data_IF_053047061826
#
_entry.id   IF_053047061826
#
_cell.length_a   1.000
_cell.length_b   1.000
_cell.length_c   1.000
_cell.angle_alpha   90.00
_cell.angle_beta   90.00
_cell.angle_gamma   90.00
#
_symmetry.space_group_name_H-M   'P 1'
#
loop_
_entity.id
_entity.type
_entity.pdbx_description
1 polymer ?
#
# COMPACT_ATOMS: atom_id res chain seq x y z
N UNK A 1 -1.70 34.37 -16.34
CA UNK A 1 0.05 33.42 -15.78
C UNK A 1 0.11 32.78 -14.77
N UNK A 2 -0.80 33.69 -13.56
CA UNK A 2 -0.68 33.56 -12.49
C UNK A 2 -1.48 31.82 -11.97
N UNK A 3 -2.44 31.54 -12.43
CA UNK A 3 -3.34 30.32 -12.24
C UNK A 3 -2.92 29.13 -12.67
N UNK A 4 -2.02 29.58 -14.04
CA UNK A 4 -1.22 28.31 -14.41
C UNK A 4 0.04 27.71 -13.26
N UNK A 5 0.34 28.96 -12.83
CA UNK A 5 1.68 28.70 -11.88
C UNK A 5 1.24 27.67 -10.57
N UNK A 6 -0.10 28.27 -10.21
CA UNK A 6 -0.89 27.48 -8.83
C UNK A 6 -1.11 26.47 -8.93
N UNK A 7 -1.67 26.17 -10.32
CA UNK A 7 -2.23 24.72 -10.74
C UNK A 7 -0.64 23.78 -11.26
N UNK A 8 -0.18 24.11 -11.06
CA UNK A 8 1.12 23.12 -11.39
C UNK A 8 1.78 22.88 -9.98
N UNK A 9 2.16 24.14 -9.17
CA UNK A 9 2.20 23.87 -7.41
C UNK A 9 1.27 22.94 -6.91
N UNK A 10 0.09 23.05 -7.10
CA UNK A 10 -1.07 21.73 -6.74
C UNK A 10 -0.78 20.47 -7.36
N UNK A 11 -0.20 20.55 -8.45
CA UNK A 11 -0.19 19.43 -8.90
C UNK A 11 1.42 18.31 -8.35
N UNK A 12 2.06 19.40 -7.80
CA UNK A 12 2.86 19.05 -7.34
C UNK A 12 2.96 18.31 -6.15
N UNK A 13 2.14 19.16 -5.20
CA UNK A 13 1.96 18.99 -4.24
C UNK A 13 0.93 17.84 -4.01
N UNK A 14 0.04 17.55 -4.95
CA UNK A 14 -0.75 16.51 -4.95
C UNK A 14 0.38 15.00 -5.26
N UNK A 15 1.21 15.02 -6.33
CA UNK A 15 2.40 14.12 -6.71
C UNK A 15 3.28 13.21 -5.34
N UNK A 16 3.20 14.65 -4.82
CA UNK A 16 4.01 14.51 -2.90
C UNK A 16 3.24 13.40 -2.94
N UNK A 17 2.09 13.60 -2.25
CA UNK A 17 1.29 13.14 -1.11
C UNK A 17 1.08 11.88 -1.65
N UNK A 18 0.62 11.80 -2.74
CA UNK A 18 0.11 10.44 -3.43
C UNK A 18 2.04 9.11 -3.36
N UNK A 19 2.70 9.88 -3.82
CA UNK A 19 4.18 9.13 -3.74
C UNK A 19 3.99 8.44 -1.67
N UNK A 20 4.48 9.71 -1.27
CA UNK A 20 4.27 9.36 0.32
C UNK A 20 3.37 8.25 1.03
N UNK A 21 2.05 8.10 0.03
CA UNK A 21 1.06 7.75 1.23
C UNK A 21 1.26 6.70 0.63
N UNK A 22 1.67 5.95 -0.69
CA UNK A 22 2.23 4.78 -1.54
C UNK A 22 3.13 3.88 -0.68
N UNK A 23 4.65 4.54 -0.33
CA UNK A 23 5.47 4.33 -0.17
C UNK A 23 5.13 4.12 1.73
N UNK A 24 4.19 4.67 2.23
CA UNK A 24 3.85 4.46 3.66
C UNK A 24 2.84 3.03 3.98
N UNK A 25 2.08 3.37 2.99
CA UNK A 25 0.97 2.16 2.85
C UNK A 25 2.01 0.58 2.92
N UNK A 26 2.44 0.54 1.51
CA UNK A 26 4.27 -0.45 1.73
C UNK A 26 4.24 -0.69 3.13
N UNK A 27 5.33 0.11 3.37
CA UNK A 27 6.19 -0.14 4.59
C UNK A 27 5.36 -0.18 5.93
N UNK A 28 3.80 -0.16 5.91
CA UNK A 28 3.48 -0.70 7.14
C UNK A 28 2.39 -1.92 6.59
N UNK A 29 1.96 -2.20 5.71
CA UNK A 29 2.17 -3.46 5.04
C UNK A 29 2.74 -4.60 5.19
N UNK A 30 3.71 -4.44 4.37
CA UNK A 30 4.88 -5.21 4.73
C UNK A 30 5.41 -5.76 6.50
N UNK A 31 5.51 -4.45 7.15
CA UNK A 31 5.79 -4.87 8.25
C UNK A 31 4.64 -5.60 9.15
N UNK A 32 3.62 -5.28 8.53
CA UNK A 32 2.35 -6.66 9.11
C UNK A 32 2.57 -7.58 9.15
N UNK A 33 3.58 -8.36 8.00
CA UNK A 33 3.92 -9.57 7.71
C UNK A 33 4.96 -9.93 7.77
N UNK A 34 6.05 -9.13 8.61
CA UNK A 34 7.17 -9.75 9.42
C UNK A 34 6.87 -10.31 10.65
N UNK A 35 6.25 -10.61 11.26
CA UNK A 35 5.64 -11.71 12.21
C UNK A 35 5.58 -11.08 13.70
N UNK A 36 5.73 -9.90 13.91
CA UNK A 36 5.40 -9.11 15.08
C UNK A 36 4.73 -7.88 15.23
N UNK A 37 4.66 -8.12 16.41
CA UNK A 37 3.82 -6.78 17.01
C UNK A 37 4.23 -5.39 16.83
N UNK A 38 3.87 -4.55 16.12
CA UNK A 38 4.05 -3.31 15.82
C UNK A 38 3.84 -1.96 17.05
N UNK A 39 4.12 -1.41 17.77
CA UNK A 39 3.54 -0.51 18.97
C UNK A 39 4.10 0.66 18.32
N UNK A 40 3.32 1.62 18.42
CA UNK A 40 4.18 3.35 18.25
C UNK A 40 3.35 3.95 19.38
N UNK A 41 4.56 4.97 20.06
CA UNK A 41 3.67 6.05 21.05
C UNK A 41 2.96 6.97 20.01
N UNK A 42 2.15 7.81 20.33
CA UNK A 42 1.91 8.89 20.35
C UNK A 42 2.59 9.78 21.01
N UNK A 43 3.00 10.84 19.62
CA UNK A 43 3.50 11.87 20.36
C UNK A 43 2.55 13.59 19.73
N UNK A 44 2.69 14.29 20.49
CA UNK A 44 2.39 15.96 20.16
C UNK A 44 3.18 16.84 19.44
N UNK A 45 4.93 15.93 19.14
CA UNK A 45 5.55 16.90 18.38
C UNK A 45 5.49 16.31 17.38
N UNK A 46 5.09 15.84 16.43
CA UNK A 46 5.68 14.99 15.09
C UNK A 46 6.97 15.11 14.46
N UNK A 47 7.41 14.28 13.98
CA UNK A 47 8.48 14.48 13.46
C UNK A 47 8.22 15.00 11.42
N UNK A 48 9.11 15.86 10.62
CA UNK A 48 8.90 15.90 9.57
C UNK A 48 8.93 14.88 8.37
N UNK A 49 8.82 13.72 9.03
CA UNK A 49 9.16 12.23 8.29
C UNK A 49 7.54 11.63 8.75
N UNK A 50 6.76 12.53 9.70
CA UNK A 50 5.39 11.82 10.00
C UNK A 50 4.52 11.63 9.25
N UNK A 51 4.29 11.32 7.94
CA UNK A 51 3.48 11.62 6.97
C UNK A 51 1.77 11.33 6.99
N UNK A 52 0.85 12.17 6.96
CA UNK A 52 -0.63 11.80 6.76
C UNK A 52 -0.74 11.28 8.75
N UNK A 53 0.19 12.81 9.45
CA UNK A 53 0.12 12.26 11.23
C UNK A 53 0.18 11.08 11.54
N UNK A 54 1.06 9.98 11.10
CA UNK A 54 0.97 8.88 11.73
C UNK A 54 2.35 8.66 11.52
N UNK A 55 3.29 8.06 12.41
CA UNK A 55 4.09 7.33 12.89
C UNK A 55 4.22 6.03 12.45
N UNK A 56 5.63 6.31 11.19
CA UNK A 56 5.75 4.37 10.73
C UNK A 56 7.02 4.64 10.41
N UNK A 57 8.01 3.69 10.95
CA UNK A 57 8.86 3.00 11.04
C UNK A 57 9.19 2.89 9.29
N UNK A 58 11.06 3.18 9.25
CA UNK A 58 10.99 3.45 8.12
C UNK A 58 12.27 2.38 7.84
N UNK A 59 11.76 0.91 7.10
CA UNK A 59 12.80 0.09 6.97
C UNK A 59 13.33 0.14 5.88
N UNK A 60 14.85 0.40 6.43
CA UNK A 60 15.83 0.70 5.12
C UNK A 60 15.98 0.16 4.16
N UNK A 61 15.90 -1.60 4.13
CA UNK A 61 15.40 -2.53 3.38
C UNK A 61 14.36 -2.27 2.43
N UNK A 62 13.29 -2.50 3.04
CA UNK A 62 11.80 -1.52 1.92
C UNK A 62 12.22 -0.49 1.49
N UNK A 63 12.86 0.42 1.64
CA UNK A 63 12.79 1.87 1.24
C UNK A 63 14.12 1.35 -0.31
N UNK A 64 14.92 1.00 0.07
CA UNK A 64 15.99 0.46 -0.81
C UNK A 64 15.38 -0.33 -2.07
N UNK A 65 14.87 -1.75 -2.10
CA UNK A 65 13.94 -2.19 -2.58
C UNK A 65 12.86 -1.30 -3.49
N UNK A 66 12.15 -0.42 -2.88
CA UNK A 66 11.13 0.60 -3.65
C UNK A 66 11.83 1.39 -4.52
N UNK A 67 12.92 1.76 -4.28
CA UNK A 67 14.15 2.87 -5.38
C UNK A 67 14.43 1.98 -5.92
N UNK A 68 14.89 0.42 -5.96
CA UNK A 68 15.22 -0.51 -6.75
C UNK A 68 14.34 -0.79 -8.10
N UNK A 69 13.35 -1.06 -7.77
CA UNK A 69 12.08 -1.82 -8.29
C UNK A 69 10.74 -0.72 -8.75
N UNK A 70 10.53 0.55 -8.31
CA UNK A 70 9.97 0.85 -8.43
C UNK A 70 10.17 3.02 -9.22
N UNK A 71 10.35 2.83 -10.45
CA UNK A 71 10.40 4.05 -11.20
C UNK A 71 9.90 4.99 -11.10
N UNK A 72 7.76 4.43 -11.36
CA UNK A 72 6.96 5.20 -11.09
C UNK A 72 6.05 5.15 -10.10
N UNK A 73 5.30 6.19 -9.49
CA UNK A 73 4.41 6.12 -8.32
C UNK A 73 3.36 6.67 -9.11
N UNK A 74 1.70 6.47 -8.38
CA UNK A 74 0.74 7.12 -8.69
C UNK A 74 1.12 8.45 -8.01
N UNK A 75 0.38 9.64 -9.07
CA UNK A 75 -0.20 9.64 -10.13
C UNK A 75 0.60 9.39 -11.33
N UNK A 76 1.98 9.23 -11.89
CA UNK A 76 2.89 8.95 -12.95
C UNK A 76 2.93 7.50 -13.37
N UNK A 77 2.13 6.91 -12.38
CA UNK A 77 1.29 5.22 -12.88
C UNK A 77 0.29 5.60 -12.61
N UNK A 78 -0.51 4.64 -13.44
CA UNK A 78 -1.91 3.67 -13.05
C UNK A 78 -1.97 3.12 -12.04
N UNK A 79 -1.21 2.18 -11.78
CA UNK A 79 -1.41 1.23 -10.54
C UNK A 79 0.15 0.92 -10.03
N UNK A 80 0.49 1.30 -8.89
CA UNK A 80 1.13 0.17 -8.25
C UNK A 80 0.66 -1.20 -7.30
N UNK A 81 1.54 -2.13 -7.22
CA UNK A 81 0.99 -3.40 -6.69
C UNK A 81 2.00 -3.94 -5.57
N UNK A 82 1.36 -4.13 -4.48
CA UNK A 82 2.26 -4.68 -3.95
C UNK A 82 1.62 -6.41 -3.31
N UNK A 83 2.63 -7.29 -3.72
CA UNK A 83 2.23 -9.09 -3.50
C UNK A 83 2.45 -9.28 -2.84
N UNK A 84 1.89 -10.27 -1.90
CA UNK A 84 2.56 -11.62 -0.62
C UNK A 84 2.03 -12.76 -1.18
N UNK A 85 3.52 -13.39 -1.29
CA UNK A 85 3.59 -14.94 -1.81
C UNK A 85 4.32 -15.62 -0.45
N UNK A 86 3.82 -16.93 -0.22
CA UNK A 86 4.40 -17.90 0.48
C UNK A 86 4.97 -18.71 -0.04
N UNK A 87 6.41 -18.87 0.33
CA UNK A 87 7.61 -19.69 -0.42
C UNK A 87 7.64 -21.30 0.57
N UNK A 88 6.99 -22.21 0.46
CA UNK A 88 7.94 -23.92 1.06
C UNK A 88 9.07 -24.24 1.07
N UNK A 89 9.70 -24.46 2.18
CA UNK A 89 11.00 -25.22 1.79
C UNK A 89 11.21 -25.93 1.22
N UNK A 90 10.52 -26.98 0.58
CA UNK A 90 10.01 -27.59 -1.01
C UNK A 90 10.33 -27.07 -2.29
N UNK A 91 10.04 -25.80 -1.96
CA UNK A 91 10.32 -24.91 -3.40
C UNK A 91 8.85 -24.29 -3.66
N UNK A 92 7.19 -25.02 -3.83
CA UNK A 92 6.48 -24.51 -3.54
C UNK A 92 5.94 -22.90 -3.30
N UNK A 93 5.42 -22.18 -4.53
CA UNK A 93 4.81 -20.48 -4.38
C UNK A 93 3.44 -20.96 -4.45
N UNK A 94 2.77 -19.81 -3.32
CA UNK A 94 1.34 -19.68 -3.21
C UNK A 94 1.58 -18.56 -3.20
N UNK A 95 0.55 -17.63 -4.22
CA UNK A 95 0.39 -16.19 -4.35
C UNK A 95 -1.41 -16.10 -2.93
N UNK A 96 -0.53 -15.10 -1.86
CA UNK A 96 -1.32 -14.99 -0.46
C UNK A 96 -2.27 -13.34 -0.85
N UNK A 97 -2.01 -12.73 -1.22
CA UNK A 97 -2.30 -11.17 -0.87
C UNK A 97 -1.87 -10.19 -2.42
N UNK A 98 -2.79 -9.60 -2.70
CA UNK A 98 -2.30 -8.25 -3.62
C UNK A 98 -3.00 -6.89 -3.47
N UNK A 99 -2.03 -6.11 -2.98
CA UNK A 99 -2.51 -4.94 -2.33
C UNK A 99 -2.30 -3.64 -4.02
N UNK A 100 -3.26 -2.56 -4.20
CA UNK A 100 -3.37 -1.75 -5.41
C UNK A 100 -3.46 -0.97 -4.78
N UNK A 101 -2.19 0.33 -5.41
CA UNK A 101 -2.31 2.14 -5.28
C UNK A 101 -3.06 2.46 -6.51
N UNK A 102 -3.88 2.38 -6.66
CA UNK A 102 -4.54 2.78 -8.20
C UNK A 102 -4.74 4.41 -8.21
N UNK A 103 -4.38 4.75 -9.80
CA UNK A 103 -5.01 6.46 -9.71
C UNK A 103 -6.07 6.32 -11.15
N UNK A 104 -6.57 6.96 -10.78
CA UNK A 104 -7.72 7.28 -11.67
C UNK A 104 -7.88 8.69 -12.10
N UNK A 105 -7.46 9.80 -13.42
CA UNK A 105 -7.33 10.66 -14.27
C UNK A 105 -8.63 11.00 -14.26
N UNK A 106 -9.56 10.36 -14.62
CA UNK A 106 -10.67 10.62 -15.21
C UNK A 106 -11.81 10.62 -13.44
N UNK A 107 -11.45 10.24 -12.67
CA UNK A 107 -12.68 10.13 -11.49
C UNK A 107 -11.84 11.55 -10.70
N UNK A 108 -12.08 13.10 -11.28
CA UNK A 108 -12.33 14.13 -10.74
C UNK A 108 -12.87 15.48 -10.09
N UNK A 109 -12.74 15.41 -9.11
CA UNK A 109 -13.40 16.28 -8.30
C UNK A 109 -12.48 17.80 -7.68
N UNK A 110 -13.23 18.72 -8.34
CA UNK A 110 -12.31 20.06 -8.34
C UNK A 110 -12.47 20.96 -6.99
N UNK A 111 -13.63 20.48 -6.58
CA UNK A 111 -14.16 21.17 -4.73
C UNK A 111 -12.75 20.67 -3.93
N UNK A 112 -12.10 19.49 -4.27
CA UNK A 112 -11.54 19.01 -2.50
C UNK A 112 -10.04 20.05 -2.83
N UNK A 113 -10.20 20.28 -1.59
CA UNK A 113 -8.76 20.96 -1.28
C UNK A 113 -7.48 20.21 -0.95
N UNK A 114 -6.60 20.12 -1.98
CA UNK A 114 -5.56 19.12 -1.73
C UNK A 114 -4.46 19.26 -0.30
N UNK A 115 -4.51 20.65 0.54
CA UNK A 115 -3.60 20.65 1.62
C UNK A 115 -3.82 20.24 2.46
N UNK A 116 -5.82 20.02 3.06
CA UNK A 116 -5.83 19.87 4.23
C UNK A 116 -7.10 18.37 3.84
N UNK A 117 -8.17 18.94 2.81
CA UNK A 117 -8.67 17.61 3.06
C UNK A 117 -8.18 16.28 2.66
N UNK A 118 -7.98 16.27 0.98
CA UNK A 118 -7.20 15.08 0.95
C UNK A 118 -5.87 14.95 1.40
N UNK A 119 -4.92 15.67 1.86
CA UNK A 119 -3.77 14.93 3.25
C UNK A 119 -4.55 14.08 4.70
N UNK A 120 -5.90 14.84 5.34
CA UNK A 120 -6.82 14.38 6.31
C UNK A 120 -7.32 12.85 5.79
N UNK A 121 -7.62 12.50 4.74
CA UNK A 121 -8.76 11.51 4.13
C UNK A 121 -7.63 10.26 3.23
N UNK A 122 -6.12 11.14 3.04
CA UNK A 122 -5.19 10.03 2.92
C UNK A 122 -4.65 9.37 4.40
N UNK A 123 -4.65 10.17 5.24
CA UNK A 123 -4.39 9.36 6.92
C UNK A 123 -5.45 8.63 6.94
N UNK A 124 -6.33 8.77 6.60
CA UNK A 124 -8.03 7.86 7.16
C UNK A 124 -7.27 6.90 6.46
N UNK A 125 -7.72 6.89 5.03
CA UNK A 125 -7.27 5.48 4.04
C UNK A 125 -5.96 4.21 4.96
N UNK A 126 -5.10 5.69 5.25
CA UNK A 126 -3.70 4.59 5.23
C UNK A 126 -4.12 3.95 7.15
N UNK A 127 -4.62 4.24 7.48
CA UNK A 127 -5.25 4.01 8.90
C UNK A 127 -5.94 2.42 8.68
N UNK A 128 -7.03 2.54 7.93
CA UNK A 128 -7.73 2.00 7.15
C UNK A 128 -6.84 0.53 6.21
N UNK A 129 -5.77 0.94 5.78
CA UNK A 129 -5.35 0.21 5.19
C UNK A 129 -4.24 -0.90 6.31
N UNK A 130 -4.04 -0.38 7.09
CA UNK A 130 -3.42 -0.87 8.03
C UNK A 130 -4.01 -1.75 8.99
N UNK A 131 -5.41 -1.32 9.37
CA UNK A 131 -6.59 -2.45 9.85
C UNK A 131 -7.07 -3.20 9.33
N UNK A 132 -7.12 -2.98 7.86
CA UNK A 132 -7.44 -4.23 7.00
C UNK A 132 -5.93 -5.04 6.90
N UNK A 133 -4.71 -4.88 7.11
CA UNK A 133 -3.76 -5.55 6.54
C UNK A 133 -3.78 -6.95 7.76
N UNK A 134 -4.21 -6.72 9.10
CA UNK A 134 -4.45 -7.27 10.17
C UNK A 134 -5.61 -8.39 10.55
N UNK A 135 -6.23 -8.41 9.49
CA UNK A 135 -7.50 -8.91 9.01
C UNK A 135 -7.54 -10.16 8.26
N UNK A 136 -6.68 -10.27 7.34
CA UNK A 136 -6.59 -10.84 6.12
C UNK A 136 -6.17 -12.29 6.78
N UNK A 137 -6.49 -13.82 5.84
CA UNK A 137 -6.26 -14.84 6.50
C UNK A 137 -4.42 -15.07 6.72
N UNK A 138 -3.59 -13.92 5.38
CA UNK A 138 -2.29 -14.27 5.75
C UNK A 138 -1.76 -13.73 7.45
N UNK A 139 -2.11 -12.17 7.73
CA UNK A 139 -1.82 -12.04 9.12
C UNK A 139 -2.11 -13.29 10.58
N UNK A 140 -3.74 -13.33 10.15
CA UNK A 140 -4.01 -14.47 11.07
C UNK A 140 -3.45 -15.46 11.69
N UNK A 141 -3.18 -15.96 10.48
CA UNK A 141 -2.99 -18.05 10.27
C UNK A 141 -1.30 -17.81 9.74
N UNK A 142 -0.28 -16.94 8.93
CA UNK A 142 0.88 -17.46 8.32
C UNK A 142 2.01 -16.47 9.17
N UNK A 143 1.36 -14.73 9.08
CA UNK A 143 2.34 -14.03 9.33
C UNK A 143 3.60 -14.44 10.43
N UNK A 144 3.16 -15.03 11.43
CA UNK A 144 3.89 -15.30 12.94
C UNK A 144 4.74 -16.75 12.94
N UNK A 145 4.20 -17.50 12.00
CA UNK A 145 4.46 -18.89 12.00
C UNK A 145 5.19 -19.57 10.63
N UNK A 146 6.13 -18.44 10.46
CA UNK A 146 7.27 -18.33 9.21
C UNK A 146 8.13 -18.46 9.99
N UNK A 147 9.10 -19.90 9.11
CA UNK A 147 10.12 -20.17 9.66
C UNK A 147 10.99 -20.97 8.28
N UNK A 148 12.26 -20.57 7.95
CA UNK A 148 13.16 -21.39 6.94
C UNK A 148 12.55 -22.75 6.81
N UNK A 149 12.47 -23.73 7.91
CA UNK A 149 12.30 -25.01 7.74
C UNK A 149 10.93 -25.17 7.72
N UNK A 150 10.16 -24.74 7.24
CA UNK A 150 8.71 -24.59 6.52
C UNK A 150 7.83 -24.05 5.59
N UNK A 151 8.25 -22.19 5.76
CA UNK A 151 8.05 -21.49 5.24
C UNK A 151 8.08 -20.34 5.11
N UNK A 152 8.29 -19.23 4.30
CA UNK A 152 8.42 -17.80 3.99
C UNK A 152 7.49 -16.87 3.52
N UNK A 153 7.12 -15.64 3.76
CA UNK A 153 6.44 -14.84 3.17
C UNK A 153 7.44 -13.81 2.70
N UNK A 154 7.47 -14.15 1.12
CA UNK A 154 7.74 -13.03 0.57
C UNK A 154 6.85 -12.03 0.24
N UNK A 155 7.41 -10.56 -0.61
CA UNK A 155 7.05 -9.64 -0.96
C UNK A 155 7.56 -8.95 -2.47
N UNK A 156 6.87 -8.99 -3.01
CA UNK A 156 7.32 -7.98 -4.42
C UNK A 156 6.58 -6.83 -4.42
N UNK A 157 6.98 -5.76 -4.78
CA UNK A 157 6.26 -4.23 -5.60
C UNK A 157 6.71 -4.15 -7.02
N UNK A 158 5.63 -3.83 -7.42
CA UNK A 158 5.65 -3.82 -9.09
C UNK A 158 5.04 -2.43 -9.40
N UNK A 159 5.74 -1.51 -10.45
CA UNK A 159 4.18 -0.75 -11.38
C UNK A 159 3.62 -1.62 -12.29
N UNK A 160 2.10 -1.42 -12.44
CA UNK A 160 1.38 -2.03 -13.15
C UNK A 160 0.16 -2.78 -12.43
N UNK A 161 -0.95 -3.36 -13.05
CA UNK A 161 -1.79 -4.31 -12.27
C UNK A 161 -1.28 -5.75 -11.98
N UNK A 162 -2.12 -6.17 -10.85
CA UNK A 162 -1.47 -7.38 -10.47
C UNK A 162 -1.49 -8.46 -11.33
N UNK A 163 -0.91 -9.04 -11.08
CA UNK A 163 -0.37 -10.40 -12.07
C UNK A 163 -0.45 -11.81 -11.52
N UNK A 164 -1.14 -11.90 -9.68
CA UNK A 164 -0.64 -12.98 -9.06
C UNK A 164 -2.70 -13.64 -9.57
N UNK A 165 -2.32 -14.80 -9.56
CA UNK A 165 -3.90 -15.80 -9.68
C UNK A 165 -4.15 -15.98 -7.98
N UNK A 166 -4.58 -15.40 -7.31
CA UNK A 166 -5.11 -15.77 -5.40
C UNK A 166 -5.64 -17.34 -5.63
N UNK A 167 -6.49 -18.20 -6.82
CA UNK A 167 -7.15 -19.22 -7.09
C UNK A 167 -8.44 -18.95 -7.10
N UNK A 168 -9.22 -19.87 -7.03
CA UNK A 168 -10.69 -19.77 -6.55
C UNK A 168 -11.26 -19.48 -5.37
N UNK A 169 -12.51 -18.85 -5.53
CA UNK A 169 -13.03 -18.12 -4.05
C UNK A 169 -12.28 -16.54 -3.57
N UNK A 170 -11.35 -16.30 -4.57
CA UNK A 170 -10.17 -14.99 -4.02
C UNK A 170 -11.19 -14.05 -3.85
N UNK A 171 -11.32 -13.26 -2.69
CA UNK A 171 -11.82 -12.01 -2.10
C UNK A 171 -11.15 -10.65 -2.41
N UNK A 172 -12.11 -9.89 -3.13
CA UNK A 172 -11.62 -8.55 -3.40
C UNK A 172 -12.46 -7.52 -2.46
N UNK A 173 -11.88 -6.36 -2.11
CA UNK A 173 -12.18 -5.34 -1.44
C UNK A 173 -11.62 -4.06 -1.75
N UNK A 174 -12.42 -3.18 -1.82
CA UNK A 174 -11.65 -1.92 -2.29
C UNK A 174 -11.95 -0.64 -0.65
N UNK A 175 -10.53 -0.93 -0.01
CA UNK A 175 -9.90 0.13 0.97
C UNK A 175 -10.67 1.23 1.58
N UNK A 176 -10.68 1.98 0.27
CA UNK A 176 -11.33 3.14 0.09
C UNK A 176 -10.45 4.12 -1.37
N UNK A 177 -11.23 5.42 -1.64
CA UNK A 177 -11.46 6.50 -2.71
C UNK A 177 -11.04 7.33 -1.79
N UNK A 178 -9.56 8.31 -2.47
CA UNK A 178 -9.70 9.40 -2.13
C UNK A 178 -9.43 10.59 -3.30
N UNK A 179 -10.99 10.62 -3.69
CA UNK A 179 -10.82 12.00 -4.75
C UNK A 179 -9.98 13.13 -4.78
N UNK A 180 -9.82 13.48 -5.64
CA UNK A 180 -9.09 15.48 -5.71
C UNK A 180 -9.74 15.94 -7.02
N UNK A 181 -8.60 16.87 -7.02
CA UNK A 181 -8.94 18.05 -8.48
C UNK A 181 -8.13 17.42 -10.10
N UNK A 182 -7.22 16.23 -9.27
CA UNK A 182 -6.55 15.68 -10.36
C UNK A 182 -6.52 14.64 -11.15
N UNK A 183 -7.69 14.17 -9.99
CA UNK A 183 -7.93 12.47 -10.25
C UNK A 183 -8.62 11.79 -9.31
N UNK A 184 -8.52 10.77 -9.08
CA UNK A 184 -8.76 9.75 -7.27
C UNK A 184 -7.87 9.07 -7.12
N UNK A 185 -7.42 8.71 -5.84
CA UNK A 185 -6.67 7.07 -5.68
C UNK A 185 -7.25 6.35 -4.93
N UNK A 186 -6.84 5.27 -5.50
CA UNK A 186 -7.86 4.13 -4.79
C UNK A 186 -6.88 3.27 -4.39
N UNK A 187 -7.01 2.76 -3.05
CA UNK A 187 -6.69 1.13 -2.76
C UNK A 187 -7.90 -0.07 -2.49
N UNK A 188 -7.06 -1.13 -3.69
CA UNK A 188 -8.07 -2.17 -3.53
C UNK A 188 -7.14 -3.42 -2.78
N UNK A 189 -7.54 -4.24 -2.74
CA UNK A 189 -6.84 -5.41 -1.58
C UNK A 189 -7.46 -6.56 -2.46
N UNK A 190 -6.77 -7.89 -2.88
CA UNK A 190 -7.23 -9.08 -3.09
C UNK A 190 -6.65 -10.25 -2.34
N UNK A 191 -7.06 -11.24 -1.96
CA UNK A 191 -6.56 -11.89 -0.87
C UNK A 191 -7.40 -13.26 -1.62
N UNK A 192 -6.06 -14.03 -1.35
CA UNK A 192 -6.51 -15.59 -1.48
C UNK A 192 -7.53 -16.22 -0.14
N UNK A 193 -8.76 -16.76 -0.23
CA UNK A 193 -9.58 -17.74 0.76
C UNK A 193 -9.45 -19.01 1.35
N UNK A 194 -8.96 -20.17 0.05
CA UNK A 194 -8.03 -21.44 -0.22
C UNK A 194 -6.75 -21.47 0.28
N UNK A 195 -6.32 -22.08 1.24
CA UNK A 195 -4.90 -21.89 1.30
C UNK A 195 -4.51 -23.45 0.94
N UNK A 196 -4.82 -24.29 0.07
CA UNK A 196 -3.89 -25.40 -0.17
C UNK A 196 -3.34 -25.41 -1.98
N UNK A 197 -2.26 -25.68 -1.77
CA UNK A 197 -1.65 -25.84 -3.00
C UNK A 197 -2.35 -26.99 -4.01
N UNK A 198 -2.40 -26.64 -5.27
CA UNK A 198 -3.41 -27.39 -6.20
C UNK A 198 -2.33 -28.21 -7.13
N UNK A 199 -1.71 -29.43 -6.34
CA UNK A 199 -0.93 -30.40 -7.22
C UNK A 199 -1.60 -30.70 -8.94
#
# INVERSE_FOLDING_TARGET
MCEASSSAQAYKQFAKFAKFFTTRLVQAVVQSRLGQALVQPCCTQPDASDWFNMRIDELGEIAAYMRANVPRYPPMSSCLTLDFLLNTADGDVLPLESWCVRFDCADVDASVNIRTQMYHQLGTMLKSAISASRVTPTYRYYARKQSPDTFIILYRVCEGEPKLDLGEGQRKFRIGVVPSPFGSLRVDLSYRTRMEILQ
#
